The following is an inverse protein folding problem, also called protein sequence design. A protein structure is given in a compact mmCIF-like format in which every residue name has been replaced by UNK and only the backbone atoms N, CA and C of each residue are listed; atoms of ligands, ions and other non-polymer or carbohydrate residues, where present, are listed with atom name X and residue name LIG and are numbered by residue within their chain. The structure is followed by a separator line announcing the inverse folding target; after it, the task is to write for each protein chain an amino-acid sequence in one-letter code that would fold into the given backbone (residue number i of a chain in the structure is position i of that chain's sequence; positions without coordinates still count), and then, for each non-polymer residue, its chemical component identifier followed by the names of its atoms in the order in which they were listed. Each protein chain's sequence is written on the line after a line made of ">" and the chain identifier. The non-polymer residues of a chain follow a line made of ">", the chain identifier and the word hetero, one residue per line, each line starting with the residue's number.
data_IF_137167146882
#
_entry.id   IF_137167146882
#
_cell.length_a   1.000
_cell.length_b   1.000
_cell.length_c   1.000
_cell.angle_alpha   90.00
_cell.angle_beta   90.00
_cell.angle_gamma   90.00
#
_symmetry.space_group_name_H-M   'P 1'
#
loop_
_entity.id
_entity.type
_entity.pdbx_description
1 polymer ?
#
# COMPACT_ATOMS: atom_id res chain seq x y z
N UNK A 1 -10.84 10.39 3.05
CA UNK A 1 -10.05 8.85 3.19
C UNK A 1 -8.87 9.41 3.79
N UNK A 2 -8.37 8.43 4.70
CA UNK A 2 -7.17 8.65 5.30
C UNK A 2 -6.17 7.86 4.42
N UNK A 3 -5.02 8.12 3.44
CA UNK A 3 -4.03 7.30 3.04
C UNK A 3 -2.88 7.29 3.83
N UNK A 4 -1.86 7.13 3.54
CA UNK A 4 -0.53 6.67 3.56
C UNK A 4 0.28 7.69 3.05
N UNK A 5 1.19 8.40 3.81
CA UNK A 5 2.46 9.09 2.61
C UNK A 5 3.46 8.18 2.16
N UNK A 6 4.43 8.48 0.85
CA UNK A 6 5.51 7.65 0.63
C UNK A 6 6.76 7.40 1.62
N UNK A 7 6.31 7.97 2.69
CA UNK A 7 7.51 7.92 4.07
C UNK A 7 6.26 6.84 4.97
N UNK A 8 5.57 6.61 5.11
CA UNK A 8 4.75 5.77 5.90
C UNK A 8 4.64 4.39 5.24
N UNK A 9 4.81 4.65 3.61
CA UNK A 9 4.50 2.82 2.71
C UNK A 9 6.25 2.53 2.93
N UNK A 10 6.64 3.10 3.28
CA UNK A 10 8.24 2.99 2.58
C UNK A 10 7.93 2.08 4.69
N UNK A 11 8.18 2.57 5.59
CA UNK A 11 8.08 2.53 7.19
C UNK A 11 7.61 1.04 7.22
N UNK A 12 6.36 0.99 6.51
CA UNK A 12 5.55 0.08 6.53
C UNK A 12 6.20 -1.39 5.85
N UNK A 13 6.85 -1.12 4.87
CA UNK A 13 7.24 -2.04 3.88
C UNK A 13 8.35 -2.60 4.21
N UNK A 14 9.18 -1.72 5.67
CA UNK A 14 10.37 -2.35 5.62
C UNK A 14 10.30 -3.09 7.45
N UNK A 15 9.62 -2.37 7.72
CA UNK A 15 8.79 -3.37 9.19
C UNK A 15 8.36 -4.62 8.61
N UNK A 16 7.62 -4.59 7.78
CA UNK A 16 7.18 -5.68 7.09
C UNK A 16 7.92 -6.88 6.73
N UNK A 17 8.99 -6.41 5.90
CA UNK A 17 10.25 -7.28 5.58
C UNK A 17 11.11 -7.78 6.96
N UNK A 18 11.10 -6.83 7.67
CA UNK A 18 12.19 -6.90 9.22
C UNK A 18 11.33 -8.52 10.45
N UNK A 19 9.67 -8.59 9.93
CA UNK A 19 9.62 -9.76 10.60
C UNK A 19 9.43 -10.92 9.75
N UNK A 20 9.58 -10.59 8.13
CA UNK A 20 9.25 -11.39 7.89
C UNK A 20 11.31 -12.65 7.19
N UNK A 21 11.17 -13.94 8.21
CA UNK A 21 12.28 -14.59 8.06
C UNK A 21 12.61 -14.85 6.82
N UNK A 22 14.01 -14.09 6.55
CA UNK A 22 14.38 -14.26 5.26
C UNK A 22 14.96 -13.32 4.74
N UNK A 23 15.61 -13.10 3.29
CA UNK A 23 16.30 -12.08 2.73
C UNK A 23 15.38 -10.74 2.12
N UNK A 24 13.99 -10.51 2.84
CA UNK A 24 13.18 -10.41 2.11
C UNK A 24 13.51 -8.67 1.98
N UNK A 25 13.58 -8.00 0.94
CA UNK A 25 13.60 -6.55 0.90
C UNK A 25 12.82 -5.70 -0.25
N UNK A 26 12.68 -3.85 0.01
CA UNK A 26 12.54 -3.41 -0.88
C UNK A 26 13.16 -3.53 -2.37
N UNK A 27 12.17 -3.87 -3.37
CA UNK A 27 13.03 -3.81 -4.65
C UNK A 27 12.88 -2.49 -5.44
N UNK A 28 11.46 -1.73 -5.34
CA UNK A 28 10.77 -0.59 -6.56
C UNK A 28 10.41 -0.09 -5.20
N UNK A 29 11.86 1.46 -5.28
CA UNK A 29 11.02 2.49 -3.96
C UNK A 29 9.72 3.36 -5.11
N UNK A 30 9.78 3.42 -6.42
CA UNK A 30 8.78 4.00 -7.60
C UNK A 30 7.79 3.75 -7.24
N UNK A 31 7.61 2.22 -7.27
CA UNK A 31 5.76 1.43 -6.85
C UNK A 31 5.75 1.99 -5.35
N UNK A 32 6.73 2.08 -4.08
CA UNK A 32 5.92 2.17 -2.94
C UNK A 32 5.24 4.17 -3.16
N UNK A 33 5.64 4.66 -4.05
CA UNK A 33 5.32 6.02 -3.69
C UNK A 33 4.47 5.78 -4.94
N UNK A 34 4.06 5.32 -5.80
CA UNK A 34 2.67 4.75 -6.76
C UNK A 34 1.35 4.52 -5.66
N UNK A 35 1.59 3.50 -4.67
CA UNK A 35 0.93 3.16 -3.50
C UNK A 35 0.64 4.03 -2.46
N UNK A 36 1.50 4.76 -2.27
CA UNK A 36 1.10 5.52 -1.51
C UNK A 36 0.23 6.79 -2.15
N UNK A 37 -0.01 7.51 -3.39
CA UNK A 37 -0.05 8.23 -3.97
C UNK A 37 -1.83 7.68 -4.27
N UNK A 38 -2.02 6.87 -4.55
CA UNK A 38 -3.23 5.90 -4.74
C UNK A 38 -4.27 5.98 -3.63
N UNK A 39 -3.72 5.85 -2.75
CA UNK A 39 -4.95 5.93 -1.11
C UNK A 39 -5.40 7.61 -0.54
N UNK A 40 -3.98 8.41 -1.58
CA UNK A 40 -5.10 9.39 -1.36
C UNK A 40 -4.99 10.45 -2.67
N UNK A 41 -5.37 9.57 -3.92
CA UNK A 41 -5.80 10.07 -4.98
C UNK A 41 -7.11 11.42 -5.26
N UNK A 42 -6.32 12.56 -5.74
CA UNK A 42 -7.67 13.31 -6.63
C UNK A 42 -7.25 13.82 -8.13
N UNK A 43 -7.79 13.78 -8.67
CA UNK A 43 -7.71 14.67 -9.83
C UNK A 43 -8.78 15.50 -10.09
N UNK A 44 -7.56 17.00 -10.05
CA UNK A 44 -8.73 18.01 -9.38
C UNK A 44 -9.29 18.32 -8.25
N UNK A 45 -10.65 18.32 -8.10
CA UNK A 45 -11.67 18.19 -7.65
C UNK A 45 -12.27 17.11 -7.19
N UNK A 46 -12.15 16.09 -8.30
CA UNK A 46 -12.80 14.86 -8.14
C UNK A 46 -11.89 13.76 -7.74
N UNK A 47 -12.40 13.07 -6.08
CA UNK A 47 -11.84 11.86 -5.73
C UNK A 47 -11.98 10.68 -6.47
N UNK A 48 -10.93 10.08 -6.65
CA UNK A 48 -10.52 9.09 -7.82
C UNK A 48 -11.47 7.87 -6.99
N UNK A 49 -11.27 7.71 -5.51
CA UNK A 49 -12.13 6.29 -5.01
C UNK A 49 -13.54 6.87 -4.43
N UNK A 50 -14.95 6.48 -4.69
CA UNK A 50 -15.88 6.97 -3.79
C UNK A 50 -15.74 6.92 -2.84
N UNK A 51 -15.66 5.80 -2.30
CA UNK A 51 -15.45 5.40 -0.89
C UNK A 51 -13.68 4.60 -0.14
N UNK A 52 -13.75 4.60 1.18
CA UNK A 52 -12.46 3.81 1.22
C UNK A 52 -12.63 2.06 1.30
N UNK A 53 -13.64 1.72 0.99
CA UNK A 53 -13.82 0.12 0.88
C UNK A 53 -13.23 0.08 -0.44
N UNK A 54 -13.54 0.46 -1.36
CA UNK A 54 -13.02 0.99 -2.82
C UNK A 54 -11.74 1.01 -3.22
N UNK A 55 -10.95 2.37 -2.60
CA UNK A 55 -9.34 2.15 -2.47
C UNK A 55 -8.63 1.13 -2.00
N UNK A 56 -9.27 0.54 -0.81
CA UNK A 56 -8.61 -0.70 -0.31
C UNK A 56 -8.36 -1.73 -0.67
N UNK A 57 -9.77 -1.84 -1.54
CA UNK A 57 -9.88 -3.12 -3.05
C UNK A 57 -8.72 -3.16 -4.22
N UNK A 58 -8.81 -2.07 -4.39
CA UNK A 58 -7.69 -1.28 -5.54
C UNK A 58 -6.39 -1.51 -5.09
N UNK A 59 -5.82 -0.68 -4.18
CA UNK A 59 -4.85 -1.28 -3.41
C UNK A 59 -4.37 -2.46 -3.12
N UNK A 60 -5.15 -3.45 -3.10
CA UNK A 60 -4.49 -4.91 -3.10
C UNK A 60 -4.04 -4.83 -4.16
N UNK A 61 -4.91 -5.29 -5.38
CA UNK A 61 -4.22 -5.43 -6.73
C UNK A 61 -3.06 -4.31 -7.06
N UNK A 62 -3.27 -3.78 -7.02
CA UNK A 62 -1.74 -2.43 -7.28
C UNK A 62 -0.68 -2.91 -7.02
N UNK A 63 -0.24 -3.28 -5.07
CA UNK A 63 0.85 -4.10 -4.73
C UNK A 63 1.12 -5.31 -5.33
N UNK A 64 0.26 -5.68 -5.55
CA UNK A 64 0.43 -7.69 -6.75
C UNK A 64 0.82 -7.41 -7.65
N UNK A 65 0.28 -6.34 -8.39
CA UNK A 65 0.87 -5.53 -10.13
C UNK A 65 2.25 -5.03 -9.91
N UNK A 66 2.62 -3.91 -8.72
CA UNK A 66 3.76 -3.58 -9.34
C UNK A 66 4.81 -4.37 -8.66
N UNK A 67 4.61 -5.53 -7.57
CA UNK A 67 5.19 -6.20 -6.86
C UNK A 67 6.57 -5.56 -5.94
N UNK A 68 6.34 -4.19 -5.43
CA UNK A 68 7.67 -3.36 -4.74
C UNK A 68 8.26 -4.40 -4.07
N UNK A 69 8.47 -5.60 -3.58
CA UNK A 69 9.11 -6.66 -2.78
C UNK A 69 9.88 -7.69 -3.98
N UNK A 70 10.90 -7.95 -3.36
CA UNK A 70 11.89 -9.03 -3.86
C UNK A 70 10.83 -10.70 -4.00
N UNK A 71 9.66 -10.70 -2.81
CA UNK A 71 9.22 -11.64 -2.88
C UNK A 71 7.88 -11.36 -1.96
N UNK A 72 6.61 -12.47 -1.40
CA UNK A 72 5.67 -11.96 -0.88
C UNK A 72 4.62 -11.21 -1.05
N UNK A 73 4.59 -10.60 -2.25
CA UNK A 73 4.46 -9.22 -2.40
C UNK A 73 2.43 -9.56 -2.24
N UNK A 74 2.29 -10.55 -2.17
CA UNK A 74 0.38 -10.88 -2.29
C UNK A 74 0.14 -10.86 -0.62
N UNK A 75 1.26 -11.42 0.52
CA UNK A 75 1.02 -11.28 2.14
C UNK A 75 1.69 -9.68 2.25
N UNK A 76 2.54 -8.94 1.72
CA UNK A 76 2.55 -7.76 1.67
C UNK A 76 1.04 -6.66 1.24
N UNK A 77 0.45 -6.91 -0.07
CA UNK A 77 -1.03 -6.64 0.36
C UNK A 77 -1.78 -7.16 0.93
N UNK A 78 -2.19 -8.01 1.32
CA UNK A 78 -2.85 -8.17 2.52
C UNK A 78 -2.56 -7.50 3.69
N UNK A 79 -1.35 -7.40 4.01
CA UNK A 79 -0.88 -6.22 5.44
C UNK A 79 -1.58 -5.37 5.26
N UNK A 80 -0.96 -4.56 3.84
CA UNK A 80 -1.61 -3.48 3.65
C UNK A 80 -2.98 -2.57 3.73
N UNK A 81 -3.49 -3.92 3.18
CA UNK A 81 -5.17 -3.38 3.26
C UNK A 81 -5.46 -3.60 4.60
N UNK A 82 -4.89 -4.58 5.73
CA UNK A 82 -5.43 -4.83 6.81
C UNK A 82 -5.63 -3.23 7.59
N UNK A 83 -4.08 -2.25 7.18
CA UNK A 83 -3.57 -1.10 8.19
C UNK A 83 -4.33 -0.24 7.62
N UNK A 84 -4.84 -0.21 5.92
CA UNK A 84 -5.76 1.02 5.75
C UNK A 84 -6.97 0.46 6.24
N UNK A 85 -7.85 -0.53 6.04
CA UNK A 85 -8.84 -0.74 6.83
C UNK A 85 -9.52 -0.18 8.01
N UNK A 86 -8.17 -0.75 9.30
CA UNK A 86 -7.93 0.27 10.84
C UNK A 86 -7.97 1.33 10.53
N UNK A 87 -7.02 2.25 9.43
CA UNK A 87 -6.96 3.74 9.68
C UNK A 87 -8.35 4.47 8.84
N UNK A 88 -9.06 3.65 8.01
CA UNK A 88 -10.52 4.70 7.78
C UNK A 88 -11.82 3.81 8.51
N UNK A 89 -11.30 2.91 9.69
CA UNK A 89 -12.33 2.29 10.57
C UNK A 89 -13.90 1.68 9.81
N UNK A 90 -12.73 0.55 8.92
CA UNK A 90 -13.20 -1.02 7.92
C UNK A 90 -13.43 -1.70 8.63
#
# INVERSE_FOLDING_TARGET
>A
MRGLTPEQTLMLADAFCAQTSGDLSVRDYAALNAIAAVTTAHIHAVVVFPTAHHMVKYVRSLVIQLSPLDDRNTDFADFLVAVLRDLNGL
#
